data_IF_198081926523
#
_entry.id   IF_198081926523
#
_cell.length_a   1.000
_cell.length_b   1.000
_cell.length_c   1.000
_cell.angle_alpha   90.00
_cell.angle_beta   90.00
_cell.angle_gamma   90.00
#
_symmetry.space_group_name_H-M   'P 1'
#
loop_
_entity.id
_entity.type
_entity.pdbx_description
1 polymer ?
#
# COMPACT_ATOMS: atom_id res chain seq x y z
N UNK A 1 -3.46 -25.10 -31.20
CA UNK A 1 -3.52 -23.79 -31.99
C UNK A 1 -2.26 -22.85 -31.13
N UNK A 2 -1.61 -21.92 -31.85
CA UNK A 2 -0.53 -20.72 -31.19
C UNK A 2 -1.54 -19.99 -30.66
N UNK A 3 -1.36 -19.44 -29.77
CA UNK A 3 -2.21 -18.42 -29.02
C UNK A 3 -1.63 -16.91 -29.59
N UNK A 4 -1.63 -17.30 -31.05
CA UNK A 4 -1.71 -15.34 -31.18
C UNK A 4 -2.27 -14.24 -30.80
N UNK A 5 -2.80 -14.41 -29.85
CA UNK A 5 -3.44 -13.50 -28.90
C UNK A 5 -2.43 -12.74 -27.84
N UNK A 6 -2.06 -11.97 -27.25
CA UNK A 6 -1.18 -11.07 -26.56
C UNK A 6 -1.90 -11.46 -25.30
N UNK A 7 -1.01 -11.34 -24.26
CA UNK A 7 -1.19 -11.53 -22.87
C UNK A 7 -1.57 -10.20 -22.26
N UNK A 8 -0.44 -9.06 -23.09
CA UNK A 8 -0.22 -7.61 -22.32
C UNK A 8 -1.60 -6.71 -22.97
N UNK A 9 -2.19 -6.04 -22.71
CA UNK A 9 -3.29 -5.30 -22.21
C UNK A 9 -2.99 -4.42 -23.62
N UNK A 10 -1.88 -3.75 -23.05
CA UNK A 10 -1.31 -2.63 -24.54
C UNK A 10 -1.38 -2.77 -25.92
N UNK A 11 -0.61 -4.37 -25.80
CA UNK A 11 -0.19 -5.27 -27.07
C UNK A 11 -1.61 -5.68 -28.06
N UNK A 12 -2.65 -5.83 -26.75
CA UNK A 12 -3.88 -6.70 -27.18
C UNK A 12 -4.40 -5.53 -27.80
N UNK A 13 -5.05 -4.20 -27.02
CA UNK A 13 -5.30 -3.25 -27.28
C UNK A 13 -5.08 -3.01 -29.09
N UNK A 14 -4.00 -2.59 -29.22
CA UNK A 14 -3.36 -2.32 -30.65
C UNK A 14 -3.38 -3.57 -31.94
N UNK A 15 -3.45 -5.09 -31.11
CA UNK A 15 -4.08 -6.11 -32.12
C UNK A 15 -5.35 -6.07 -32.59
N UNK A 16 -6.45 -5.20 -31.50
CA UNK A 16 -7.69 -5.20 -32.32
C UNK A 16 -7.85 -3.67 -32.71
N UNK A 17 -6.99 -2.96 -32.73
CA UNK A 17 -7.06 -1.78 -33.44
C UNK A 17 -6.65 -1.98 -35.38
N UNK A 18 -5.80 -2.87 -34.92
CA UNK A 18 -5.08 -3.37 -36.58
C UNK A 18 -6.17 -4.20 -36.84
N UNK A 19 -6.78 -5.22 -36.28
CA UNK A 19 -8.14 -6.11 -36.54
C UNK A 19 -9.57 -5.46 -37.01
N UNK A 20 -9.58 -3.90 -36.72
CA UNK A 20 -10.30 -3.27 -36.53
C UNK A 20 -9.98 -2.75 -38.05
N UNK A 21 -9.16 -2.09 -38.26
CA UNK A 21 -8.67 -1.24 -39.54
C UNK A 21 -8.62 -2.39 -40.67
N UNK A 22 -8.30 -3.64 -40.60
CA UNK A 22 -8.48 -4.66 -41.45
C UNK A 22 -9.94 -4.90 -41.87
N UNK A 23 -10.68 -5.28 -40.77
CA UNK A 23 -12.51 -5.07 -41.40
C UNK A 23 -13.02 -3.98 -41.77
N UNK A 24 -12.59 -2.62 -41.50
CA UNK A 24 -12.83 -1.53 -42.39
C UNK A 24 -12.61 -1.18 -43.89
N UNK A 25 -11.28 -1.95 -43.97
CA UNK A 25 -10.76 -1.51 -45.37
C UNK A 25 -11.74 -2.91 -46.14
N UNK A 26 -11.93 -4.04 -46.07
CA UNK A 26 -12.40 -5.34 -46.52
C UNK A 26 -13.92 -5.34 -46.31
N UNK A 27 -14.16 -4.23 -46.03
CA UNK A 27 -16.00 -4.00 -45.22
C UNK A 27 -17.25 -4.57 -46.81
N UNK A 28 -16.77 -4.62 -47.70
CA UNK A 28 -17.50 -5.11 -49.36
C UNK A 28 -16.83 -6.20 -49.62
N UNK A 29 -16.34 -6.86 -49.00
CA UNK A 29 -15.92 -8.31 -49.41
C UNK A 29 -15.83 -9.24 -48.35
N UNK A 30 -15.98 -8.31 -47.16
CA UNK A 30 -16.47 -9.37 -45.50
C UNK A 30 -17.68 -8.70 -45.42
N UNK A 31 -18.91 -9.43 -44.99
CA UNK A 31 -20.39 -8.73 -44.51
C UNK A 31 -20.12 -9.74 -43.49
N UNK A 32 -20.05 -9.35 -42.03
CA UNK A 32 -19.54 -10.70 -40.17
C UNK A 32 -21.40 -10.49 -39.93
N UNK A 33 -21.65 -11.53 -40.13
CA UNK A 33 -22.67 -12.23 -39.16
C UNK A 33 -22.41 -12.31 -37.17
N UNK A 34 -21.46 -12.69 -36.61
CA UNK A 34 -20.73 -12.17 -35.82
C UNK A 34 -19.12 -12.70 -35.56
N UNK A 35 -18.02 -12.36 -34.64
CA UNK A 35 -18.01 -11.09 -33.89
C UNK A 35 -18.00 -9.92 -35.29
N UNK A 36 -18.76 -8.68 -34.72
CA UNK A 36 -19.09 -7.80 -35.93
C UNK A 36 -17.95 -6.64 -35.62
N UNK A 37 -17.50 -5.31 -36.17
CA UNK A 37 -17.43 -4.02 -36.18
C UNK A 37 -17.58 -3.65 -35.00
N UNK A 38 -18.35 -3.81 -34.65
CA UNK A 38 -19.28 -3.08 -33.16
C UNK A 38 -18.71 -4.27 -31.88
N UNK A 39 -18.50 -5.52 -32.33
CA UNK A 39 -18.08 -6.26 -31.14
C UNK A 39 -16.72 -6.04 -30.78
N UNK A 40 -15.69 -5.54 -31.97
CA UNK A 40 -14.24 -5.20 -31.70
C UNK A 40 -14.33 -3.53 -30.81
N UNK A 41 -14.81 -3.03 -31.23
CA UNK A 41 -15.62 -1.76 -30.84
C UNK A 41 -15.24 -1.53 -29.53
N UNK A 42 -16.57 -2.70 -28.78
CA UNK A 42 -16.74 -2.49 -27.76
C UNK A 42 -15.61 -3.12 -27.14
N UNK A 43 -15.24 -4.14 -27.32
CA UNK A 43 -13.78 -4.66 -26.82
C UNK A 43 -12.77 -3.33 -26.55
N UNK A 44 -12.46 -3.00 -27.80
CA UNK A 44 -11.30 -2.26 -27.40
C UNK A 44 -11.51 -0.43 -26.24
N UNK A 45 -13.08 -0.69 -26.40
CA UNK A 45 -13.53 0.87 -25.15
C UNK A 45 -13.54 0.21 -24.12
N UNK A 46 -13.92 -0.85 -23.60
CA UNK A 46 -13.56 -2.01 -22.61
C UNK A 46 -12.53 -1.95 -22.04
N UNK A 47 -11.55 -2.43 -22.63
CA UNK A 47 -10.27 -2.90 -22.41
C UNK A 47 -9.38 -1.38 -21.89
N UNK A 48 -9.79 -0.43 -22.99
CA UNK A 48 -8.95 1.00 -22.56
C UNK A 48 -9.60 1.42 -21.23
N UNK A 49 -10.54 1.17 -20.99
CA UNK A 49 -11.47 1.49 -20.08
C UNK A 49 -11.09 1.05 -18.63
N UNK A 50 -10.79 -0.48 -18.59
CA UNK A 50 -10.29 -1.30 -17.50
C UNK A 50 -8.49 -0.66 -17.46
N UNK A 51 -7.88 -0.22 -18.79
CA UNK A 51 -6.65 0.38 -18.06
C UNK A 51 -6.52 1.24 -17.62
N UNK A 52 -7.15 2.70 -18.16
CA UNK A 52 -7.47 3.74 -16.99
C UNK A 52 -7.79 3.64 -15.69
N UNK A 53 -8.68 2.98 -15.53
CA UNK A 53 -9.35 2.36 -14.22
C UNK A 53 -7.76 1.95 -13.46
N UNK A 54 -7.04 0.96 -14.19
CA UNK A 54 -5.76 0.44 -13.12
C UNK A 54 -5.01 1.48 -13.33
N UNK A 55 -4.82 2.40 -13.78
CA UNK A 55 -3.79 3.40 -13.55
C UNK A 55 -4.21 4.52 -12.94
N UNK A 56 -5.28 4.88 -12.85
CA UNK A 56 -6.15 5.43 -11.38
C UNK A 56 -6.25 5.41 -9.98
N UNK A 57 -6.13 3.51 -9.91
CA UNK A 57 -6.37 3.09 -8.93
C UNK A 57 -4.78 2.72 -8.05
N UNK A 58 -3.66 2.42 -9.25
CA UNK A 58 -1.89 2.99 -8.84
C UNK A 58 -1.83 4.33 -8.23
N UNK A 59 -2.07 5.38 -8.87
CA UNK A 59 -2.25 7.05 -8.44
C UNK A 59 -2.67 7.46 -7.16
N UNK A 60 -3.71 6.82 -6.63
CA UNK A 60 -4.44 6.82 -5.74
C UNK A 60 -3.48 6.27 -4.63
N UNK A 61 -3.11 4.88 -5.09
CA UNK A 61 -1.91 3.71 -3.49
C UNK A 61 -1.14 4.38 -3.45
N UNK A 62 -0.47 4.97 -4.78
CA UNK A 62 1.08 5.92 -4.91
C UNK A 62 0.44 6.93 -3.81
N UNK A 63 -0.10 7.57 -3.62
CA UNK A 63 -1.08 8.79 -2.60
C UNK A 63 -0.77 8.29 -1.38
N UNK A 64 -1.70 7.42 -0.80
CA UNK A 64 -1.83 7.34 0.17
C UNK A 64 -0.91 6.47 0.81
N UNK A 65 0.19 5.92 -0.14
CA UNK A 65 1.48 5.35 0.40
C UNK A 65 2.12 6.45 0.88
N UNK A 66 2.12 7.46 -0.04
CA UNK A 66 3.14 8.90 0.62
C UNK A 66 2.74 9.27 1.58
N UNK A 67 1.53 9.56 2.16
CA UNK A 67 1.18 10.20 3.24
C UNK A 67 1.30 9.15 4.41
N UNK A 68 0.92 7.66 4.39
CA UNK A 68 1.40 7.00 5.21
C UNK A 68 2.99 7.87 6.00
N UNK A 69 3.93 7.13 4.88
CA UNK A 69 5.35 7.59 5.43
C UNK A 69 5.62 8.96 6.07
N UNK A 70 4.71 10.23 5.31
CA UNK A 70 4.50 11.66 6.16
C UNK A 70 4.10 11.53 7.69
N UNK A 71 3.54 10.97 7.64
CA UNK A 71 2.12 10.89 9.44
C UNK A 71 3.48 9.63 9.68
N UNK A 72 4.00 8.61 9.43
CA UNK A 72 5.07 7.91 9.95
C UNK A 72 6.34 8.75 10.85
N UNK A 73 6.77 9.60 10.15
CA UNK A 73 7.85 10.43 10.06
C UNK A 73 7.78 11.33 11.01
N UNK A 74 6.48 11.92 11.29
CA UNK A 74 6.00 12.69 12.22
C UNK A 74 6.02 11.84 13.66
N UNK A 75 5.40 10.75 13.18
CA UNK A 75 5.10 10.11 14.45
C UNK A 75 6.70 9.48 15.37
N UNK A 76 7.52 9.08 14.52
CA UNK A 76 8.95 9.10 14.80
C UNK A 76 9.90 10.21 15.71
N UNK A 77 9.06 11.38 14.92
CA UNK A 77 9.90 12.64 15.64
C UNK A 77 9.24 13.23 17.01
N UNK A 78 7.78 12.74 17.09
CA UNK A 78 7.13 12.89 17.83
C UNK A 78 7.56 12.01 19.69
N UNK A 79 8.13 11.21 18.73
CA UNK A 79 8.36 9.71 19.78
C UNK A 79 9.94 10.08 20.48
N UNK A 80 10.69 10.39 19.05
CA UNK A 80 11.92 11.21 19.84
C UNK A 80 12.03 12.29 20.69
N UNK A 81 11.20 13.40 20.61
CA UNK A 81 10.97 14.80 21.45
C UNK A 81 10.32 14.42 23.01
N UNK A 82 9.13 13.20 22.70
CA UNK A 82 8.86 12.51 23.98
C UNK A 82 9.56 12.07 24.45
N UNK A 83 11.04 11.14 24.05
CA UNK A 83 12.04 10.31 25.02
C UNK A 83 12.76 11.71 25.28
N UNK A 84 13.25 12.77 24.60
CA UNK A 84 14.44 13.37 24.86
C UNK A 84 13.77 14.30 26.27
N UNK A 85 12.53 14.39 26.23
CA UNK A 85 11.95 15.63 27.26
C UNK A 85 12.47 14.60 28.38
N UNK A 86 11.75 12.81 28.54
CA UNK A 86 11.67 12.41 29.42
C UNK A 86 13.30 11.98 30.12
N UNK A 87 14.30 12.19 29.24
CA UNK A 87 15.71 11.85 29.71
C UNK A 87 15.94 13.01 30.07
N UNK A 88 15.69 14.47 29.83
CA UNK A 88 15.83 15.88 30.33
C UNK A 88 15.03 16.05 31.83
N UNK A 89 14.13 15.43 32.22
CA UNK A 89 13.40 15.54 33.38
C UNK A 89 13.69 13.87 34.50
N UNK A 90 13.93 12.84 33.91
CA UNK A 90 14.08 12.00 35.25
C UNK A 90 15.56 11.09 34.61
N UNK A 91 16.01 11.75 33.74
CA UNK A 91 17.69 10.71 33.40
C UNK A 91 18.70 11.10 34.73
N UNK A 92 18.27 12.50 35.47
CA UNK A 92 19.50 12.82 36.85
C UNK A 92 18.79 12.25 38.28
N UNK A 93 17.26 11.82 37.59
CA UNK A 93 16.75 10.86 39.20
C UNK A 93 16.54 9.48 39.22
N UNK A 94 16.04 8.67 37.96
CA UNK A 94 16.38 7.40 37.84
C UNK A 94 15.96 7.24 36.56
N UNK A 95 17.44 6.93 35.62
CA UNK A 95 17.57 6.52 34.27
C UNK A 95 16.80 5.57 33.86
N UNK A 96 16.16 4.29 34.65
CA UNK A 96 15.46 3.41 33.94
C UNK A 96 13.88 3.95 33.76
N UNK A 97 13.22 5.05 34.25
CA UNK A 97 12.42 5.65 33.51
C UNK A 97 12.29 6.18 32.36
N UNK A 98 13.13 6.35 31.57
CA UNK A 98 13.66 6.81 30.30
C UNK A 98 14.00 5.50 28.99
N UNK A 99 13.70 4.37 29.92
CA UNK A 99 14.06 3.21 28.88
C UNK A 99 12.57 2.72 29.15
N UNK A 100 11.45 3.86 28.53
CA UNK A 100 10.23 3.15 28.11
C UNK A 100 10.53 2.14 27.34
N UNK A 101 10.26 1.06 27.21
CA UNK A 101 10.34 -0.15 26.44
C UNK A 101 10.84 -1.37 26.93
N UNK A 102 11.48 -0.97 27.73
CA UNK A 102 12.10 -2.39 28.47
C UNK A 102 11.87 -2.67 30.03
N UNK A 103 10.59 -3.34 30.20
CA UNK A 103 9.75 -3.61 30.83
C UNK A 103 10.48 -5.11 31.95
N UNK A 104 11.78 -5.28 31.87
CA UNK A 104 12.87 -6.23 32.45
C UNK A 104 12.81 -5.99 34.30
N UNK A 105 12.83 -4.96 34.50
CA UNK A 105 13.48 -4.53 35.83
C UNK A 105 12.14 -5.49 37.31
N UNK A 106 13.02 -6.07 37.53
CA UNK A 106 12.34 -6.73 38.43
C UNK A 106 11.68 -4.91 39.72
N UNK A 107 10.17 -5.40 39.91
CA UNK A 107 9.52 -5.07 41.18
C UNK A 107 10.24 -4.79 42.35
N UNK A 108 10.76 -3.31 42.49
CA UNK A 108 11.24 -3.38 43.50
C UNK A 108 10.86 -3.66 45.26
N UNK A 109 11.28 -4.23 45.84
CA UNK A 109 11.30 -5.23 46.77
C UNK A 109 11.41 -3.70 47.80
N UNK A 110 10.25 -3.00 48.94
CA UNK A 110 10.88 -2.02 49.87
C UNK A 110 11.64 -2.85 50.83
N UNK A 111 12.94 -2.78 50.89
CA UNK A 111 13.78 -2.41 52.51
C UNK A 111 13.44 -1.57 53.42
N UNK A 112 12.64 -1.66 53.47
CA UNK A 112 11.62 -0.59 54.94
C UNK A 112 11.47 -1.57 56.11
N UNK A 113 11.93 -2.78 56.25
CA UNK A 113 11.30 -3.47 57.15
C UNK A 113 11.64 -3.06 58.70
N UNK A 114 10.63 -2.16 59.15
CA UNK A 114 10.15 -2.05 60.29
C UNK A 114 9.83 -3.19 60.92
N UNK A 115 10.49 -3.89 61.82
CA UNK A 115 10.52 -5.33 62.42
C UNK A 115 9.09 -5.07 63.34
N UNK A 116 7.52 -5.96 62.46
CA UNK A 116 6.40 -6.29 63.75
C UNK A 116 6.95 -7.39 63.35
N UNK A 117 7.21 -7.91 64.33
CA UNK A 117 7.68 -9.27 65.05
C UNK A 117 6.22 -10.20 64.95
N UNK A 118 6.28 -11.00 64.16
CA UNK A 118 5.03 -12.17 65.23
C UNK A 118 5.28 -13.07 65.41
N UNK A 119 5.59 -13.35 66.81
CA UNK A 119 6.14 -14.44 68.08
C UNK A 119 7.27 -14.10 67.95
N UNK A 120 7.60 -13.48 69.30
CA UNK A 120 8.82 -13.70 69.98
C UNK A 120 9.75 -12.19 69.97
#
# INVERSE_FOLDING_TARGET
>A
MATLISKKPAILLEQLRQLKAGLVKYSEEYTPVSPSLSDVDGAITALDTAAQSKQDAAGVAETATATMHTVRDDAVGIARRTRDAVYAYFGKRDPRIVEFGMDTLPTRTNRNGSENNPNG
#
